data_IF_459020967181
#
_entry.id   IF_459020967181
#
_cell.length_a   1.000
_cell.length_b   1.000
_cell.length_c   1.000
_cell.angle_alpha   90.00
_cell.angle_beta   90.00
_cell.angle_gamma   90.00
#
_symmetry.space_group_name_H-M   'P 1'
#
loop_
_entity.id
_entity.type
_entity.pdbx_description
1 polymer ?
#
# COMPACT_ATOMS: atom_id res chain seq x y z
N UNK A 1 -28.80 -20.71 34.65
CA UNK A 1 -28.94 -19.52 33.55
C UNK A 1 -27.61 -18.88 33.28
N UNK A 2 -26.70 -19.73 32.20
CA UNK A 2 -25.62 -19.22 31.77
C UNK A 2 -25.78 -17.69 30.87
N UNK A 3 -24.94 -17.10 31.89
CA UNK A 3 -24.71 -15.78 31.21
C UNK A 3 -23.47 -15.71 30.27
N UNK A 4 -23.94 -15.94 28.68
CA UNK A 4 -22.83 -15.77 27.40
C UNK A 4 -22.28 -14.28 27.96
N UNK A 5 -20.46 -14.62 28.54
CA UNK A 5 -19.66 -13.52 28.40
C UNK A 5 -19.44 -12.68 26.60
N UNK A 6 -20.21 -11.74 26.18
CA UNK A 6 -20.28 -11.05 25.27
C UNK A 6 -18.80 -10.72 25.08
N UNK A 7 -17.93 -11.14 24.05
CA UNK A 7 -16.23 -11.04 23.58
C UNK A 7 -16.37 -9.34 23.94
N UNK A 8 -15.30 -9.02 24.34
CA UNK A 8 -15.10 -7.70 24.10
C UNK A 8 -14.86 -7.49 22.25
N UNK A 9 -15.10 -6.35 22.06
CA UNK A 9 -14.84 -5.79 20.78
C UNK A 9 -13.40 -5.97 20.57
N UNK A 10 -13.44 -6.58 18.98
CA UNK A 10 -11.56 -6.64 19.04
C UNK A 10 -11.14 -5.30 18.99
N UNK A 11 -10.37 -4.73 19.81
CA UNK A 11 -9.51 -3.77 19.68
C UNK A 11 -8.32 -3.98 18.15
N UNK A 12 -8.46 -2.50 17.64
CA UNK A 12 -7.58 -2.87 16.39
C UNK A 12 -6.41 -3.03 16.58
N UNK A 13 -5.71 -3.50 15.73
CA UNK A 13 -4.12 -3.83 15.95
C UNK A 13 -3.14 -3.67 14.42
N UNK A 14 -1.89 -3.49 14.85
CA UNK A 14 -0.92 -3.60 13.58
C UNK A 14 -0.66 -5.06 13.39
N UNK A 15 -0.92 -5.10 11.96
CA UNK A 15 -1.25 -6.92 11.28
C UNK A 15 -0.10 -7.34 10.96
N UNK A 16 0.59 -6.46 10.16
CA UNK A 16 2.07 -6.59 9.96
C UNK A 16 3.36 -5.64 9.86
N UNK A 17 4.10 -5.50 9.72
CA UNK A 17 5.32 -4.33 9.81
C UNK A 17 6.22 -5.48 8.43
N UNK A 18 6.45 -4.13 7.12
CA UNK A 18 7.28 -4.20 6.15
C UNK A 18 8.20 -3.83 5.81
N UNK A 19 9.23 -3.85 4.73
CA UNK A 19 10.04 -3.10 4.39
C UNK A 19 10.70 -3.84 3.38
N UNK A 20 10.57 -2.80 2.37
CA UNK A 20 11.12 -3.14 1.10
C UNK A 20 11.70 -2.63 -0.13
N UNK A 21 13.18 -1.98 0.81
CA UNK A 21 14.02 -1.01 0.28
C UNK A 21 14.67 -1.87 -0.87
N UNK A 22 14.38 -1.16 -2.13
CA UNK A 22 15.12 -1.75 -3.52
C UNK A 22 15.83 -0.31 -4.27
N UNK A 23 16.77 -0.33 -5.08
CA UNK A 23 18.04 -0.11 -5.66
C UNK A 23 17.44 1.50 -6.38
N UNK A 24 18.17 2.38 -6.91
CA UNK A 24 16.80 3.67 -7.32
C UNK A 24 16.85 2.81 -8.47
N UNK A 25 16.03 3.64 -9.04
CA UNK A 25 15.24 3.02 -10.41
C UNK A 25 15.17 1.64 -10.49
N UNK A 26 15.22 0.93 -9.47
CA UNK A 26 14.68 -0.63 -9.79
C UNK A 26 12.83 -0.83 -10.11
N UNK A 27 11.75 0.27 -9.72
CA UNK A 27 10.75 0.21 -9.92
C UNK A 27 10.40 1.54 -10.88
N UNK A 28 9.28 0.58 -12.05
CA UNK A 28 9.31 1.89 -12.93
C UNK A 28 7.81 1.75 -13.21
N UNK A 29 7.00 3.11 -13.29
CA UNK A 29 5.64 3.18 -13.00
C UNK A 29 5.37 3.21 -14.22
N UNK A 30 4.91 1.64 -14.77
CA UNK A 30 4.68 1.08 -16.60
C UNK A 30 3.45 0.79 -16.91
N UNK A 31 3.18 0.14 -15.44
CA UNK A 31 1.14 -0.85 -16.10
C UNK A 31 2.04 -2.17 -15.71
N UNK A 32 3.61 -2.27 -15.67
CA UNK A 32 4.01 -4.26 -15.74
C UNK A 32 4.65 -4.50 -14.49
N UNK A 33 4.08 -5.56 -13.54
CA UNK A 33 4.58 -6.20 -12.03
C UNK A 33 5.34 -7.28 -12.21
N UNK A 34 6.44 -6.56 -13.24
CA UNK A 34 7.67 -7.78 -13.63
C UNK A 34 9.18 -7.20 -12.47
N UNK A 35 9.03 -5.85 -12.43
CA UNK A 35 10.23 -5.39 -11.12
C UNK A 35 9.61 -5.11 -9.90
N UNK A 36 8.14 -5.69 -9.73
CA UNK A 36 7.56 -5.80 -8.27
C UNK A 36 7.96 -7.05 -7.56
N UNK A 37 7.99 -8.07 -8.84
CA UNK A 37 8.71 -9.63 -8.35
C UNK A 37 9.37 -9.72 -7.07
N UNK A 38 10.22 -8.81 -6.76
CA UNK A 38 10.94 -9.31 -5.34
C UNK A 38 10.27 -7.99 -4.25
N UNK A 39 9.60 -7.55 -4.63
CA UNK A 39 8.88 -6.29 -3.59
C UNK A 39 7.63 -7.38 -2.59
N UNK A 40 8.06 -7.84 -1.59
CA UNK A 40 7.04 -8.40 -0.50
C UNK A 40 5.61 -7.85 -0.46
N UNK A 41 4.63 -8.57 -1.23
CA UNK A 41 3.15 -7.96 -0.45
C UNK A 41 2.82 -7.60 1.01
N UNK A 42 1.76 -6.77 1.32
CA UNK A 42 1.00 -7.07 2.67
C UNK A 42 0.23 -8.36 2.42
N UNK A 43 0.11 -9.02 3.95
CA UNK A 43 -1.02 -9.81 3.81
C UNK A 43 -2.03 -9.41 3.24
N UNK A 44 -2.62 -10.52 2.36
CA UNK A 44 -3.19 -10.92 1.15
C UNK A 44 -4.69 -10.51 2.04
N UNK A 45 -5.61 -9.63 1.10
CA UNK A 45 -6.90 -10.17 1.84
C UNK A 45 -7.48 -11.45 1.65
N UNK A 46 -7.63 -12.05 2.33
CA UNK A 46 -8.57 -13.57 2.13
C UNK A 46 -10.20 -13.58 2.43
N UNK A 47 -10.89 -12.73 2.08
CA UNK A 47 -12.22 -12.87 2.16
C UNK A 47 -12.50 -11.72 0.72
N UNK A 48 -12.19 -11.96 -0.45
CA UNK A 48 -11.96 -10.66 -1.61
C UNK A 48 -13.51 -11.22 -1.96
N UNK A 49 -14.61 -9.97 -1.65
CA UNK A 49 -15.94 -10.08 -1.94
C UNK A 49 -15.85 -9.46 -3.01
N UNK A 50 -15.76 -10.27 -4.14
CA UNK A 50 -16.14 -9.44 -5.83
C UNK A 50 -18.13 -8.92 -5.81
N UNK A 51 -18.21 -7.93 -6.12
CA UNK A 51 -19.37 -6.98 -6.65
C UNK A 51 -20.45 -8.17 -6.26
N UNK A 52 -20.99 -7.59 -5.31
CA UNK A 52 -22.89 -8.14 -4.76
C UNK A 52 -23.57 -8.22 -5.45
N UNK A 53 -23.55 -7.66 -7.60
CA UNK A 53 -24.17 -7.99 -8.22
C UNK A 53 -24.17 -6.99 -9.44
N UNK A 54 -25.20 -7.02 -10.23
CA UNK A 54 -25.52 -6.09 -11.28
C UNK A 54 -26.39 -4.88 -10.96
N UNK A 55 -26.31 -4.04 -9.35
CA UNK A 55 -27.18 -2.93 -9.18
C UNK A 55 -25.80 -2.39 -8.58
N UNK A 56 -24.52 -3.07 -8.17
CA UNK A 56 -23.83 -2.57 -7.44
C UNK A 56 -22.64 -3.25 -8.32
N UNK A 57 -22.28 -2.72 -9.90
CA UNK A 57 -21.13 -2.74 -10.11
C UNK A 57 -19.93 -2.59 -9.55
N UNK A 58 -19.39 -1.82 -8.31
CA UNK A 58 -18.50 -1.34 -8.35
C UNK A 58 -18.10 -1.83 -6.38
N UNK A 59 -18.62 -2.59 -5.77
CA UNK A 59 -18.16 -3.09 -4.79
C UNK A 59 -17.16 -4.05 -5.01
N UNK A 60 -15.90 -3.09 -5.18
CA UNK A 60 -14.38 -2.84 -5.61
C UNK A 60 -13.52 -3.76 -4.14
N UNK A 61 -12.82 -4.80 -3.92
CA UNK A 61 -12.32 -5.24 -3.55
C UNK A 61 -10.69 -4.85 -3.66
N UNK A 62 -9.78 -4.36 -2.55
CA UNK A 62 -8.32 -4.45 -2.42
C UNK A 62 -7.88 -5.99 -2.21
N UNK A 63 -7.66 -6.94 -3.14
CA UNK A 63 -6.89 -7.84 -2.54
C UNK A 63 -5.65 -8.19 -2.32
N UNK A 64 -4.82 -7.24 -2.48
CA UNK A 64 -3.80 -7.22 -2.23
C UNK A 64 -2.88 -5.53 -2.21
N UNK A 65 -2.11 -5.01 -1.16
CA UNK A 65 -1.28 -4.55 -1.53
C UNK A 65 0.68 -4.40 -1.37
N UNK A 66 1.26 -3.50 -1.84
CA UNK A 66 2.42 -4.00 -1.52
C UNK A 66 3.10 -1.99 -1.87
N UNK A 67 4.30 -2.16 -1.21
CA UNK A 67 4.76 -1.06 -0.75
C UNK A 67 6.46 -1.47 -1.00
N UNK A 68 7.25 -0.59 -1.43
CA UNK A 68 8.71 0.30 -2.00
C UNK A 68 9.28 0.96 -1.86
N UNK A 69 10.44 1.21 -1.63
CA UNK A 69 11.27 2.32 -1.99
C UNK A 69 12.78 2.49 -1.76
N UNK A 70 12.97 3.32 -2.77
CA UNK A 70 14.20 3.61 -2.99
C UNK A 70 14.91 5.56 -2.35
N UNK A 71 15.75 5.90 -2.67
CA UNK A 71 16.15 6.61 -2.13
C UNK A 71 15.27 8.46 -2.16
N UNK A 72 14.84 8.00 -3.51
CA UNK A 72 14.34 9.33 -4.32
C UNK A 72 12.29 9.16 -4.02
N UNK A 73 11.82 7.71 -4.14
CA UNK A 73 10.29 7.45 -4.48
C UNK A 73 9.97 6.77 -3.23
N UNK A 74 8.84 6.91 -2.47
CA UNK A 74 7.67 5.94 -1.85
C UNK A 74 7.27 5.02 -3.04
N UNK A 75 7.29 3.81 -3.75
CA UNK A 75 6.08 3.15 -4.49
C UNK A 75 5.26 2.55 -3.72
N UNK A 76 3.90 2.74 -4.48
CA UNK A 76 2.50 1.78 -3.81
C UNK A 76 1.70 0.96 -4.81
N UNK A 77 2.05 -0.01 -4.61
CA UNK A 77 1.31 -1.05 -5.77
C UNK A 77 -0.12 -1.36 -4.66
N UNK A 78 -1.03 -1.47 -5.44
CA UNK A 78 -2.39 -2.32 -4.82
C UNK A 78 -3.13 -3.25 -6.17
N UNK A 79 -3.81 -4.14 -5.93
CA UNK A 79 -4.25 -4.73 -6.97
C UNK A 79 -6.29 -5.28 -6.45
N UNK A 80 -6.76 -5.29 -7.44
CA UNK A 80 -8.24 -4.93 -6.81
C UNK A 80 -8.39 -6.89 -7.00
N UNK A 81 -9.79 -6.99 -6.51
CA UNK A 81 -10.12 -8.67 -6.58
C UNK A 81 -10.55 -9.21 -8.53
N UNK A 82 -10.83 -7.96 -8.96
CA UNK A 82 -11.28 -8.34 -10.10
C UNK A 82 -11.02 -7.16 -11.38
N UNK A 83 -11.12 -7.36 -12.40
CA UNK A 83 -10.58 -6.73 -13.57
C UNK A 83 -11.48 -5.51 -13.88
N UNK A 84 -11.03 -4.33 -14.56
CA UNK A 84 -11.86 -2.60 -14.65
C UNK A 84 -12.26 -2.19 -13.42
N UNK A 85 -11.64 -2.55 -12.24
CA UNK A 85 -11.93 -2.03 -10.70
C UNK A 85 -11.22 -1.09 -10.54
N UNK A 86 -10.51 -0.63 -11.00
CA UNK A 86 -9.87 1.37 -10.98
C UNK A 86 -10.18 2.18 -11.20
N UNK A 87 -10.85 3.06 -9.59
CA UNK A 87 -11.81 3.99 -9.47
C UNK A 87 -11.18 4.82 -8.21
N UNK A 88 -11.35 6.11 -8.75
CA UNK A 88 -10.78 7.20 -8.08
C UNK A 88 -11.91 7.53 -6.81
N UNK A 89 -13.38 7.37 -7.16
CA UNK A 89 -14.35 7.40 -5.89
C UNK A 89 -14.10 6.19 -4.93
N UNK A 90 -13.33 4.63 -4.97
CA UNK A 90 -13.95 3.53 -4.78
C UNK A 90 -12.46 3.20 -4.28
N UNK A 91 -11.27 3.10 -4.79
CA UNK A 91 -10.03 2.51 -4.09
C UNK A 91 -9.50 3.68 -3.09
N UNK A 92 -9.25 3.52 -1.94
CA UNK A 92 -8.38 4.91 -1.41
C UNK A 92 -7.21 3.43 -0.52
N UNK A 93 -6.08 4.33 -0.65
CA UNK A 93 -5.02 3.77 -0.04
C UNK A 93 -4.90 5.24 0.79
N UNK A 94 -4.27 4.81 2.36
CA UNK A 94 -4.61 5.76 4.03
C UNK A 94 -3.10 5.67 3.97
N UNK A 95 -2.66 6.49 4.40
CA UNK A 95 -1.30 6.84 5.38
C UNK A 95 -1.59 8.07 6.44
N UNK A 96 -0.67 7.55 7.40
CA UNK A 96 -0.29 7.96 8.82
C UNK A 96 1.15 8.13 8.89
N UNK A 97 1.83 9.25 8.41
CA UNK A 97 3.01 9.64 8.58
C UNK A 97 3.37 9.37 9.84
N UNK A 98 2.98 10.38 10.81
CA UNK A 98 3.22 10.45 11.91
C UNK A 98 2.91 9.63 13.19
N UNK A 99 2.70 8.39 13.10
CA UNK A 99 1.94 7.59 13.69
C UNK A 99 0.98 8.07 14.78
N UNK A 100 0.38 8.87 15.20
CA UNK A 100 -0.67 9.41 15.93
C UNK A 100 -2.22 9.29 14.74
N UNK A 101 -3.15 8.74 15.97
CA UNK A 101 -4.49 8.53 15.19
C UNK A 101 -5.14 9.88 15.41
N UNK A 102 -4.66 10.53 16.79
CA UNK A 102 -5.41 11.81 16.78
C UNK A 102 -4.99 13.07 15.88
N UNK A 103 -4.16 13.15 14.68
CA UNK A 103 -3.95 13.70 13.86
C UNK A 103 -4.38 13.34 12.40
N UNK A 104 -3.92 14.25 11.75
CA UNK A 104 -4.83 14.12 9.83
C UNK A 104 -5.93 14.67 9.74
N UNK A 105 -6.71 13.20 8.82
CA UNK A 105 -8.03 12.92 8.78
C UNK A 105 -8.28 11.30 9.58
N UNK A 106 -9.14 11.64 10.58
CA UNK A 106 -9.56 10.45 11.66
C UNK A 106 -11.36 10.45 11.90
N UNK A 107 -12.05 10.98 10.69
CA UNK A 107 -13.34 11.56 10.72
C UNK A 107 -13.75 10.37 9.77
N UNK A 108 -13.37 9.50 8.69
CA UNK A 108 -14.32 8.65 7.94
C UNK A 108 -14.63 7.43 9.03
N UNK A 109 -15.90 7.58 8.33
CA UNK A 109 -16.70 6.16 8.83
C UNK A 109 -15.97 4.81 8.79
N UNK A 110 -15.29 4.00 9.57
CA UNK A 110 -15.32 3.22 9.77
C UNK A 110 -13.55 3.13 9.64
N UNK A 111 -13.13 3.85 9.49
CA UNK A 111 -11.43 4.47 9.30
C UNK A 111 -11.12 5.32 10.31
N UNK A 112 -10.71 5.21 11.56
CA UNK A 112 -10.69 5.77 13.36
C UNK A 112 -9.40 4.99 13.56
N UNK A 113 -8.60 3.94 13.28
CA UNK A 113 -7.60 3.31 13.81
C UNK A 113 -6.29 4.16 13.22
N UNK A 114 -6.46 5.50 12.20
CA UNK A 114 -5.01 5.83 12.02
C UNK A 114 -5.28 6.83 12.25
N UNK A 115 -4.64 8.17 12.05
CA UNK A 115 -4.66 9.60 11.36
C UNK A 115 -4.12 9.51 10.60
N UNK A 116 -4.78 10.22 9.28
CA UNK A 116 -4.30 10.10 7.96
C UNK A 116 -3.75 11.38 7.61
N UNK A 117 -2.50 11.48 7.34
CA UNK A 117 -2.11 12.29 6.82
C UNK A 117 -2.39 12.40 4.89
N UNK A 118 -2.23 11.65 4.52
CA UNK A 118 -2.47 11.32 3.28
C UNK A 118 -3.44 10.38 2.97
N UNK A 119 -4.06 10.70 1.55
CA UNK A 119 -5.05 9.54 0.92
C UNK A 119 -4.88 9.36 -0.62
N UNK A 120 -4.78 8.24 -1.42
CA UNK A 120 -4.48 7.95 -3.09
C UNK A 120 -5.78 7.48 -3.10
N UNK A 121 -6.30 7.37 -4.77
CA UNK A 121 -7.58 6.87 -4.97
C UNK A 121 -7.57 6.82 -6.55
N UNK A 122 -7.91 6.05 -7.05
CA UNK A 122 -7.52 5.48 -8.33
C UNK A 122 -6.62 6.27 -9.06
N UNK A 123 -6.36 6.98 -10.99
CA UNK A 123 -5.42 7.34 -11.04
C UNK A 123 -4.83 8.60 -11.15
N UNK A 124 -6.37 9.07 -10.61
CA UNK A 124 -6.08 10.95 -10.16
C UNK A 124 -5.85 11.66 -8.64
N UNK A 125 -6.85 10.37 -8.13
CA UNK A 125 -7.01 11.20 -7.10
C UNK A 125 -5.69 11.35 -5.38
N UNK A 126 -5.89 12.25 -4.96
CA UNK A 126 -4.85 13.09 -3.93
C UNK A 126 -5.34 13.59 -3.20
N UNK A 127 -5.59 13.47 -1.46
CA UNK A 127 -5.72 14.34 -0.43
C UNK A 127 -4.59 14.16 -0.14
N UNK A 128 -4.14 15.67 0.53
CA UNK A 128 -3.41 16.27 1.44
C UNK A 128 -4.10 16.80 2.77
N UNK A 129 -4.52 16.07 3.89
CA UNK A 129 -5.13 16.32 4.95
C UNK A 129 -4.28 17.61 5.55
N UNK A 130 -4.80 18.18 6.87
CA UNK A 130 -4.27 18.69 7.61
C UNK A 130 -5.10 18.49 9.15
N UNK A 131 -4.88 18.89 9.81
CA UNK A 131 -5.29 18.34 11.27
C UNK A 131 -6.27 19.28 12.04
N UNK A 132 -6.92 20.39 11.14
CA UNK A 132 -8.44 21.01 10.99
C UNK A 132 -8.95 20.06 9.96
N UNK A 133 -9.26 19.10 9.67
CA UNK A 133 -9.89 18.06 8.14
C UNK A 133 -9.99 18.23 7.03
N UNK A 134 -9.53 19.90 6.75
CA UNK A 134 -9.18 20.22 5.16
C UNK A 134 -8.68 19.31 4.56
N UNK A 135 -8.71 19.18 3.05
CA UNK A 135 -8.15 18.31 2.68
C UNK A 135 -8.00 19.50 1.04
N UNK A 136 -6.47 19.04 0.83
CA UNK A 136 -6.02 19.42 -0.35
C UNK A 136 -5.88 18.29 -1.68
N UNK A 137 -7.71 18.14 -2.42
CA UNK A 137 -7.83 17.22 -3.25
C UNK A 137 -7.20 17.91 -4.79
N UNK A 138 -6.37 16.98 -5.46
CA UNK A 138 -5.88 17.45 -6.47
C UNK A 138 -4.76 16.21 -6.93
N UNK A 139 -3.75 17.07 -7.37
CA UNK A 139 -2.61 15.94 -7.99
C UNK A 139 -1.01 16.00 -7.28
N UNK A 140 -0.94 14.97 -6.56
CA UNK A 140 0.44 15.04 -5.85
C UNK A 140 1.70 15.80 -6.84
N UNK A 141 2.30 15.95 -6.24
CA UNK A 141 3.70 16.87 -6.29
C UNK A 141 4.88 15.68 -6.54
N UNK A 142 5.13 15.49 -7.99
CA UNK A 142 6.31 14.55 -8.12
C UNK A 142 5.82 12.69 -7.94
N UNK A 143 4.75 12.95 -8.74
CA UNK A 143 3.87 11.76 -8.38
C UNK A 143 3.88 10.93 -9.98
N UNK A 144 4.00 9.84 -10.00
CA UNK A 144 3.89 9.11 -11.39
C UNK A 144 2.71 8.11 -11.22
N UNK A 145 1.64 7.74 -12.12
CA UNK A 145 0.95 6.64 -11.46
C UNK A 145 0.36 5.45 -12.99
N UNK A 146 0.39 4.91 -12.96
CA UNK A 146 0.21 3.46 -14.11
C UNK A 146 -0.52 2.98 -13.49
N UNK A 147 -1.66 2.46 -14.55
CA UNK A 147 -2.64 0.94 -14.41
C UNK A 147 -1.99 -0.09 -14.96
N UNK A 148 -2.26 -1.20 -15.09
CA UNK A 148 -2.05 -2.84 -15.77
C UNK A 148 -3.33 -3.98 -15.34
N UNK A 149 -2.80 -4.57 -16.08
CA UNK A 149 -3.60 -5.94 -16.50
C UNK A 149 -2.80 -6.75 -15.85
N UNK A 150 -3.29 -7.69 -14.63
CA UNK A 150 -2.45 -8.95 -13.80
C UNK A 150 -2.70 -10.02 -14.92
N UNK A 151 -3.85 -10.12 -15.82
CA UNK A 151 -4.06 -10.91 -16.35
C UNK A 151 -3.87 -11.48 -17.55
N UNK A 152 -3.89 -13.11 -18.22
CA UNK A 152 -3.27 -13.40 -19.40
C UNK A 152 -4.04 -12.73 -20.65
N UNK A 153 -5.48 -12.78 -20.55
CA UNK A 153 -6.83 -12.31 -21.36
C UNK A 153 -7.10 -10.85 -21.19
N UNK A 154 -7.14 -10.04 -22.18
CA UNK A 154 -6.98 -8.58 -22.03
C UNK A 154 -8.38 -8.25 -21.16
N UNK A 155 -8.68 -7.73 -19.88
CA UNK A 155 -10.16 -7.99 -19.36
C UNK A 155 -9.93 -6.53 -18.73
N UNK A 156 -9.30 -5.81 -18.29
CA UNK A 156 -9.37 -4.12 -17.98
C UNK A 156 -8.53 -4.16 -17.16
N UNK A 157 -7.98 -3.12 -16.47
CA UNK A 157 -6.95 -2.78 -15.46
C UNK A 157 -7.14 -3.18 -14.05
N UNK A 158 -6.93 -3.98 -13.95
CA UNK A 158 -6.90 -4.51 -11.85
C UNK A 158 -5.69 -4.26 -11.19
N UNK A 159 -5.15 -3.75 -11.28
CA UNK A 159 -4.00 -2.99 -10.15
C UNK A 159 -3.39 -1.29 -10.64
N UNK A 160 -2.88 -0.89 -9.93
CA UNK A 160 -2.47 0.79 -10.02
C UNK A 160 -1.06 0.21 -9.23
N UNK A 161 -0.04 1.21 -9.88
CA UNK A 161 1.21 1.57 -9.37
C UNK A 161 1.15 3.10 -9.18
N UNK A 162 1.79 3.58 -8.24
CA UNK A 162 2.22 4.91 -8.05
C UNK A 162 4.02 5.18 -7.72
N UNK A 163 4.67 6.32 -7.70
CA UNK A 163 5.50 6.51 -7.42
C UNK A 163 5.44 8.04 -7.16
N UNK A 164 5.58 8.22 -5.11
CA UNK A 164 5.35 9.46 -4.46
C UNK A 164 6.77 10.01 -4.83
N UNK A 165 7.13 10.98 -4.82
CA UNK A 165 8.46 11.81 -4.61
C UNK A 165 9.04 11.71 -2.78
N UNK A 166 9.37 11.28 -2.61
CA UNK A 166 10.32 11.43 -0.68
C UNK A 166 10.76 13.53 -0.78
N UNK A 167 10.71 14.19 -2.00
CA UNK A 167 11.39 15.32 -1.77
C UNK A 167 10.50 16.73 -1.69
N UNK A 168 9.46 15.95 -3.32
CA UNK A 168 8.38 17.18 -3.33
C UNK A 168 7.85 17.55 -2.04
N UNK A 169 7.76 19.27 -1.75
CA UNK A 169 6.36 19.58 -1.38
C UNK A 169 5.06 19.19 -2.03
N UNK A 170 4.33 19.09 -0.45
CA UNK A 170 2.50 18.35 -0.84
C UNK A 170 2.22 19.80 -0.88
N UNK A 171 0.76 19.72 -1.06
CA UNK A 171 -0.06 20.89 -0.86
C UNK A 171 -0.07 21.37 0.45
N UNK A 172 0.03 20.39 1.24
CA UNK A 172 -0.24 20.33 2.61
C UNK A 172 1.07 21.16 3.38
N UNK A 173 2.23 21.32 2.74
CA UNK A 173 3.43 21.13 2.84
C UNK A 173 4.12 20.58 3.59
N UNK A 174 3.98 19.09 3.35
CA UNK A 174 4.86 17.48 4.12
C UNK A 174 5.08 17.69 2.87
N UNK A 175 6.25 16.65 3.36
CA UNK A 175 6.60 15.56 2.33
C UNK A 175 6.36 14.41 2.32
N UNK A 176 6.16 13.24 1.64
CA UNK A 176 5.55 11.83 1.63
C UNK A 176 7.03 10.88 2.11
N UNK A 177 6.82 11.13 3.43
CA UNK A 177 8.05 10.71 4.57
C UNK A 177 7.37 10.25 5.97
N UNK A 178 8.20 9.31 6.71
CA UNK A 178 7.37 9.36 8.06
C UNK A 178 8.06 10.66 8.55
N UNK A 179 7.23 10.70 9.74
CA UNK A 179 7.39 12.45 10.28
C UNK A 179 7.76 11.71 11.59
N UNK A 180 8.66 12.47 12.33
CA UNK A 180 9.18 12.17 13.70
C UNK A 180 10.00 10.50 13.74
N UNK A 181 10.36 9.85 13.04
CA UNK A 181 10.61 8.38 12.86
C UNK A 181 11.29 7.74 11.27
N UNK A 182 11.09 6.68 10.84
CA UNK A 182 10.86 5.68 9.89
C UNK A 182 10.28 4.74 9.64
N UNK A 183 8.88 5.06 10.04
CA UNK A 183 7.87 4.48 9.57
C UNK A 183 6.47 5.09 9.63
N UNK A 184 5.55 4.45 8.68
CA UNK A 184 4.42 5.12 8.83
C UNK A 184 3.25 3.93 8.62
N UNK A 185 2.17 4.52 9.21
CA UNK A 185 0.90 3.37 9.10
C UNK A 185 -0.09 3.30 7.61
N UNK A 186 -0.51 2.22 7.30
CA UNK A 186 -1.15 2.45 5.75
C UNK A 186 -2.53 1.44 6.15
N UNK A 187 -3.21 1.64 5.95
CA UNK A 187 -4.72 1.02 5.43
C UNK A 187 -5.40 1.08 3.57
N UNK A 188 -5.39 -0.10 3.19
CA UNK A 188 -5.72 -0.03 1.82
C UNK A 188 -7.14 -0.35 2.47
N UNK A 189 -8.32 0.96 2.33
CA UNK A 189 -9.76 1.01 2.29
C UNK A 189 -10.51 0.67 0.26
N UNK A 190 -11.29 -0.04 0.33
CA UNK A 190 -12.36 0.03 -0.90
C UNK A 190 -13.64 0.24 -0.41
N UNK A 191 -14.31 0.55 -1.66
CA UNK A 191 -15.69 0.98 -0.97
C UNK A 191 -16.72 0.03 -1.48
N UNK A 192 -17.55 -0.83 -0.66
CA UNK A 192 -18.94 -1.13 -0.72
C UNK A 192 -19.75 -0.20 0.03
N UNK A 193 -21.10 -0.68 0.25
CA UNK A 193 -22.09 0.01 0.71
C UNK A 193 -21.32 -0.03 2.35
N UNK A 194 -20.72 -0.79 2.90
CA UNK A 194 -20.04 -0.23 4.39
C UNK A 194 -18.47 -0.51 3.59
N UNK A 195 -17.76 0.85 3.91
CA UNK A 195 -16.47 0.61 3.74
C UNK A 195 -15.46 -0.50 4.21
N UNK A 196 -14.56 -0.94 2.99
CA UNK A 196 -13.89 -2.69 3.38
C UNK A 196 -12.77 -1.84 3.27
N UNK A 197 -12.43 -2.66 4.66
CA UNK A 197 -10.80 -2.42 4.61
C UNK A 197 -9.90 -3.69 4.95
N UNK A 198 -8.71 -3.56 4.13
CA UNK A 198 -7.72 -4.61 3.91
C UNK A 198 -6.76 -4.34 4.91
N UNK A 199 -6.46 -5.04 5.71
CA UNK A 199 -6.84 -6.29 6.40
C UNK A 199 -8.37 -6.64 6.87
N UNK A 200 -9.13 -6.82 6.41
CA UNK A 200 -10.78 -7.29 6.96
C UNK A 200 -10.12 -8.84 7.72
N UNK A 201 -10.17 -8.36 8.99
CA UNK A 201 -10.81 -9.76 10.04
C UNK A 201 -11.67 -8.89 11.02
N UNK A 202 -12.55 -8.08 10.74
CA UNK A 202 -13.40 -7.92 11.73
C UNK A 202 -12.90 -6.31 12.87
N UNK A 203 -11.79 -6.66 12.68
CA UNK A 203 -11.26 -4.88 13.26
C UNK A 203 -10.57 -3.87 12.52
N UNK A 204 -10.54 -2.54 12.42
CA UNK A 204 -9.48 -1.65 11.29
C UNK A 204 -8.62 -2.00 11.54
N UNK A 205 -7.91 -2.47 11.04
CA UNK A 205 -6.08 -3.04 11.61
C UNK A 205 -5.67 -2.13 10.49
N UNK A 206 -4.47 -2.29 11.12
CA UNK A 206 -3.41 -1.39 9.94
C UNK A 206 -2.30 -2.20 9.94
N UNK A 207 -1.68 -1.36 8.52
CA UNK A 207 -0.11 -2.36 8.25
C UNK A 207 1.02 -1.35 8.56
N UNK A 208 2.01 -1.40 9.31
CA UNK A 208 3.56 -0.51 9.16
C UNK A 208 4.15 -0.64 8.24
N UNK A 209 4.74 0.33 7.70
CA UNK A 209 5.92 0.38 6.65
C UNK A 209 6.70 0.76 7.31
N UNK A 210 8.31 0.33 6.99
CA UNK A 210 9.30 1.18 7.24
C UNK A 210 10.15 1.43 6.21
N UNK A 211 10.45 2.82 6.27
CA UNK A 211 11.82 3.31 5.38
C UNK A 211 12.84 3.10 5.82
N UNK A 212 13.67 2.42 5.25
CA UNK A 212 15.67 2.24 5.68
C UNK A 212 16.12 2.32 4.67
N UNK A 213 17.15 2.98 4.56
CA UNK A 213 18.71 3.21 4.03
C UNK A 213 18.75 1.60 2.85
N UNK A 214 18.79 2.13 1.19
CA UNK A 214 18.97 1.24 0.44
C UNK A 214 19.44 0.31 0.87
N UNK A 215 19.56 -0.69 0.17
CA UNK A 215 20.87 -1.79 0.82
C UNK A 215 21.79 -1.23 0.02
N UNK A 216 23.31 -0.99 0.69
CA UNK A 216 24.36 -0.83 -0.06
C UNK A 216 24.86 -1.46 -1.03
N UNK A 217 24.50 -0.97 -2.54
CA UNK A 217 25.17 -1.14 -3.95
C UNK A 217 26.22 -2.50 -3.86
N UNK A 218 26.19 -3.38 -3.16
CA UNK A 218 27.17 -4.65 -2.94
C UNK A 218 27.84 -4.12 -3.66
N UNK A 219 29.04 -4.57 -4.08
CA UNK A 219 29.98 -5.16 -3.79
C UNK A 219 29.91 -6.80 -3.68
N UNK A 220 29.18 -7.26 -4.71
CA UNK A 220 28.86 -8.32 -5.13
C UNK A 220 29.58 -9.41 -4.07
N UNK A 221 29.03 -10.47 -3.03
CA UNK A 221 29.29 -11.01 -2.67
C UNK A 221 30.22 -12.49 -3.15
N UNK A 222 31.65 -12.10 -2.62
CA UNK A 222 32.69 -13.27 -3.54
C UNK A 222 32.12 -14.39 -2.71
N UNK A 223 30.68 -14.47 -1.75
CA UNK A 223 30.75 -16.12 -1.29
C UNK A 223 29.86 -16.60 -2.39
N UNK A 224 29.28 -15.54 -3.27
CA UNK A 224 28.47 -17.18 -4.41
C UNK A 224 29.45 -17.46 -5.56
N UNK A 225 31.02 -17.04 -5.90
CA UNK A 225 31.55 -17.55 -6.60
C UNK A 225 32.78 -18.34 -5.83
N UNK A 226 32.88 -18.85 -4.64
CA UNK A 226 33.48 -20.18 -4.05
C UNK A 226 32.77 -21.44 -3.92
N UNK A 227 31.34 -21.17 -4.21
CA UNK A 227 30.13 -22.55 -4.58
C UNK A 227 30.54 -23.08 -5.91
N UNK A 228 31.13 -22.70 -6.54
CA UNK A 228 31.13 -23.06 -8.18
C UNK A 228 32.60 -23.51 -8.55
N UNK A 229 33.42 -22.79 -7.25
CA UNK A 229 34.94 -22.98 -7.55
C UNK A 229 35.23 -24.60 -6.95
N UNK A 230 34.33 -24.81 -6.06
CA UNK A 230 34.66 -26.20 -5.11
C UNK A 230 34.31 -27.46 -6.13
N UNK A 231 33.10 -27.10 -7.12
CA UNK A 231 32.42 -28.59 -7.38
C UNK A 231 33.12 -29.07 -8.95
N UNK A 232 33.91 -28.37 -9.30
CA UNK A 232 34.38 -28.76 -10.63
C UNK A 232 36.22 -29.63 -10.32
N UNK A 233 36.41 -29.70 -9.22
CA UNK A 233 37.77 -30.74 -8.65
C UNK A 233 37.66 -31.95 -8.26
N UNK A 234 36.69 -32.65 -8.36
CA UNK A 234 35.82 -33.99 -8.09
C UNK A 234 35.08 -34.91 -9.57
N UNK A 235 35.80 -34.65 -10.27
CA UNK A 235 35.64 -35.51 -11.75
C UNK A 235 36.48 -35.63 -12.55
N UNK A 236 38.19 -36.39 -11.91
CA UNK A 236 39.05 -37.02 -12.44
C UNK A 236 39.49 -37.96 -12.44
#
# INVERSE_FOLDING_TARGET
MLLGAGAAPLESAEVQSLSNPVPNGAIVIDGNLSDWAAVTPFQQDAVGDGSSGAARPLDIDILQGAIAHDENFIYVLYRNAGDNMIDGASNWIFFDLDRNPATGQNGIPGMNSIGMEFNLGGTGGWNAWNSVGGAFAGGANGRTVATGDSSAIPAGADFLEYAISRTASQPNGLTFNPIGGNSFNVVFGAEDTVLDTSPDNGSQNWFNYRVVPEPAAGTLGVTAAMALACWRRRRS
#
